data_IF_491345021103
#
_entry.id   IF_491345021103
#
_cell.length_a   1.000
_cell.length_b   1.000
_cell.length_c   1.000
_cell.angle_alpha   90.00
_cell.angle_beta   90.00
_cell.angle_gamma   90.00
#
_symmetry.space_group_name_H-M   'P 1'
#
loop_
_entity.id
_entity.type
_entity.pdbx_description
1 polymer ?
#
# COMPACT_ATOMS: atom_id res chain seq x y z
N UNK A 1 56.81 1.52 -44.29
CA UNK A 1 56.95 0.10 -42.77
C UNK A 1 55.68 0.39 -41.77
N UNK A 2 54.97 -0.68 -42.05
CA UNK A 2 55.10 -2.04 -41.32
C UNK A 2 55.61 -2.06 -40.25
N UNK A 3 54.84 -2.63 -38.92
CA UNK A 3 53.89 -3.72 -39.02
C UNK A 3 53.26 -3.68 -37.63
N UNK A 4 52.23 -4.51 -37.64
CA UNK A 4 51.61 -5.69 -36.89
C UNK A 4 52.29 -6.28 -35.21
N UNK A 5 51.75 -5.92 -34.28
CA UNK A 5 50.36 -7.09 -33.46
C UNK A 5 50.14 -7.18 -32.23
N UNK A 6 49.56 -7.91 -31.53
CA UNK A 6 48.74 -8.73 -31.51
C UNK A 6 47.51 -8.97 -30.06
N UNK A 7 46.81 -9.82 -30.50
CA UNK A 7 46.00 -10.32 -28.82
C UNK A 7 46.77 -11.65 -28.74
N UNK A 8 46.11 -11.79 -27.16
CA UNK A 8 44.99 -12.96 -27.37
C UNK A 8 43.92 -12.84 -26.16
N UNK A 9 42.97 -13.17 -26.41
CA UNK A 9 41.32 -13.31 -25.64
C UNK A 9 41.36 -15.04 -24.96
N UNK A 10 40.82 -15.01 -23.95
CA UNK A 10 40.70 -16.31 -23.56
C UNK A 10 39.28 -16.77 -22.89
N UNK A 11 38.60 -17.81 -23.63
CA UNK A 11 37.43 -18.17 -22.81
C UNK A 11 37.33 -19.42 -22.59
N UNK A 12 36.56 -19.98 -21.35
CA UNK A 12 36.72 -21.54 -21.15
C UNK A 12 34.77 -21.93 -20.90
N UNK A 13 34.93 -23.16 -22.03
CA UNK A 13 33.73 -23.55 -21.52
C UNK A 13 33.40 -24.93 -19.91
N UNK A 14 32.21 -25.17 -20.60
CA UNK A 14 31.95 -26.13 -19.42
C UNK A 14 32.23 -27.64 -19.43
N UNK A 15 32.68 -28.75 -19.05
CA UNK A 15 31.44 -29.69 -19.39
C UNK A 15 30.38 -30.32 -18.35
N UNK A 16 29.55 -31.12 -19.32
CA UNK A 16 28.27 -31.97 -18.96
C UNK A 16 28.81 -33.07 -18.13
N UNK A 17 28.18 -33.93 -17.44
CA UNK A 17 28.24 -34.88 -17.01
C UNK A 17 27.04 -36.05 -16.87
N UNK A 18 26.54 -36.80 -16.99
CA UNK A 18 25.48 -37.77 -16.82
C UNK A 18 26.10 -39.32 -16.54
N UNK A 19 25.03 -40.18 -15.35
CA UNK A 19 24.89 -41.22 -15.31
C UNK A 19 24.22 -41.51 -13.93
N UNK A 20 22.81 -41.94 -14.32
CA UNK A 20 22.41 -43.17 -13.84
C UNK A 20 22.43 -43.94 -12.52
N UNK A 21 21.41 -43.95 -11.99
CA UNK A 21 20.31 -45.05 -12.15
C UNK A 21 20.96 -46.44 -11.56
N UNK A 22 19.97 -47.13 -10.23
CA UNK A 22 19.34 -48.35 -9.95
C UNK A 22 18.56 -47.91 -8.74
N UNK A 23 17.53 -48.84 -8.42
CA UNK A 23 16.95 -49.54 -9.20
C UNK A 23 16.77 -51.08 -8.49
N UNK A 24 15.67 -51.10 -7.32
CA UNK A 24 14.97 -52.28 -6.80
C UNK A 24 13.67 -51.70 -6.01
N UNK A 25 12.56 -52.39 -6.71
CA UNK A 25 11.70 -54.33 -6.93
C UNK A 25 12.01 -54.74 -5.44
N UNK A 26 10.92 -55.69 -4.89
CA UNK A 26 9.22 -55.68 -5.29
C UNK A 26 8.94 -56.26 -4.01
N UNK A 27 7.45 -55.66 -3.76
CA UNK A 27 6.52 -57.51 -3.27
C UNK A 27 6.59 -57.27 -1.85
N UNK A 28 5.45 -57.85 -1.07
CA UNK A 28 3.91 -58.59 -1.26
C UNK A 28 3.19 -58.59 -0.11
N UNK A 29 1.87 -58.53 -0.22
CA UNK A 29 1.11 -58.23 0.68
C UNK A 29 0.75 -59.81 1.61
N UNK A 30 -0.58 -58.88 2.44
CA UNK A 30 -0.81 -60.23 2.97
C UNK A 30 -0.54 -60.42 4.59
N UNK A 31 -1.61 -61.03 5.40
CA UNK A 31 -2.83 -60.96 5.69
C UNK A 31 -3.59 -60.55 7.20
N UNK A 32 -5.15 -60.36 7.22
CA UNK A 32 -5.37 -59.71 8.53
C UNK A 32 -6.62 -61.22 8.91
N UNK A 33 -6.54 -61.21 10.36
CA UNK A 33 -8.09 -61.77 10.70
C UNK A 33 -8.83 -61.67 11.55
N UNK A 34 -9.92 -61.81 11.47
CA UNK A 34 -10.89 -61.28 12.78
C UNK A 34 -10.99 -62.34 14.16
N UNK A 35 -11.47 -61.76 15.16
CA UNK A 35 -12.17 -60.47 15.65
C UNK A 35 -12.79 -61.38 17.33
N UNK A 36 -13.17 -60.75 18.36
CA UNK A 36 -14.52 -60.41 19.03
C UNK A 36 -14.82 -59.67 19.93
N UNK A 37 -15.92 -58.81 19.90
CA UNK A 37 -17.15 -58.49 20.77
C UNK A 37 -16.91 -58.20 22.05
N UNK A 38 -17.01 -56.71 22.57
CA UNK A 38 -18.48 -56.48 23.56
C UNK A 38 -19.49 -55.48 23.83
N UNK A 39 -20.60 -55.77 23.05
CA UNK A 39 -21.58 -54.98 23.96
C UNK A 39 -21.92 -53.47 24.23
N UNK A 40 -22.91 -52.73 23.33
CA UNK A 40 -23.99 -52.06 24.45
C UNK A 40 -23.90 -50.63 24.55
N UNK A 41 -24.36 -49.48 23.95
CA UNK A 41 -25.38 -48.78 24.47
C UNK A 41 -26.04 -48.03 23.83
N UNK A 42 -27.28 -47.53 23.13
CA UNK A 42 -27.97 -46.59 22.26
C UNK A 42 -28.48 -45.73 23.19
N UNK A 43 -28.26 -44.39 22.48
CA UNK A 43 -28.70 -43.29 23.11
C UNK A 43 -29.33 -41.89 21.53
N UNK A 44 -30.14 -41.26 20.99
CA UNK A 44 -30.70 -40.47 20.10
C UNK A 44 -30.44 -39.21 20.55
N UNK A 45 -29.79 -38.35 20.15
CA UNK A 45 -30.56 -36.97 20.15
C UNK A 45 -31.84 -36.29 18.69
N UNK A 46 -32.54 -35.83 19.02
CA UNK A 46 -33.05 -35.25 18.30
C UNK A 46 -32.60 -34.42 16.65
N UNK A 47 -33.43 -34.84 15.86
CA UNK A 47 -33.26 -34.10 14.52
C UNK A 47 -34.21 -33.06 14.62
N UNK A 48 -33.59 -31.74 14.89
CA UNK A 48 -34.25 -30.14 14.77
C UNK A 48 -33.75 -29.73 13.45
N UNK A 49 -34.55 -29.96 12.82
CA UNK A 49 -35.03 -28.87 11.46
C UNK A 49 -34.84 -27.08 12.31
N UNK A 50 -33.30 -26.77 11.84
CA UNK A 50 -33.45 -25.52 11.75
C UNK A 50 -33.11 -25.32 10.01
N UNK A 51 -34.36 -24.39 9.23
CA UNK A 51 -34.23 -23.70 8.22
C UNK A 51 -33.34 -22.45 8.47
N UNK A 52 -32.07 -22.65 8.24
CA UNK A 52 -31.01 -21.80 8.56
C UNK A 52 -31.45 -21.64 6.73
N UNK A 53 -31.71 -19.96 6.51
CA UNK A 53 -31.66 -19.46 5.36
C UNK A 53 -30.20 -18.99 5.27
N UNK A 54 -29.47 -19.65 4.14
CA UNK A 54 -28.22 -19.50 3.82
C UNK A 54 -28.75 -18.32 2.81
N UNK A 55 -28.71 -16.98 3.10
CA UNK A 55 -28.78 -15.61 2.42
C UNK A 55 -26.76 -15.75 2.11
N UNK A 56 -26.49 -16.69 1.65
CA UNK A 56 -24.96 -16.24 1.20
C UNK A 56 -25.72 -15.28 -0.17
N UNK A 57 -25.22 -13.71 -0.26
CA UNK A 57 -25.74 -12.62 -0.83
C UNK A 57 -25.26 -12.52 -1.71
N UNK A 58 -26.49 -13.08 -2.77
CA UNK A 58 -25.99 -13.28 -4.18
C UNK A 58 -25.88 -11.48 -4.60
N UNK A 59 -24.79 -11.75 -5.45
CA UNK A 59 -24.08 -10.67 -5.76
C UNK A 59 -25.02 -9.96 -7.13
N UNK A 60 -25.19 -9.24 -6.85
CA UNK A 60 -26.06 -8.62 -8.00
C UNK A 60 -25.35 -8.48 -9.54
N UNK A 61 -26.36 -8.38 -10.52
CA UNK A 61 -25.59 -8.27 -11.93
C UNK A 61 -25.62 -6.80 -12.23
N UNK A 62 -24.10 -6.61 -11.77
CA UNK A 62 -24.06 -4.67 -11.97
C UNK A 62 -23.48 -4.27 -10.43
N UNK A 63 -23.61 -4.66 -9.87
CA UNK A 63 -23.42 -4.27 -8.27
C UNK A 63 -21.54 -4.11 -8.47
N UNK A 64 -21.21 -2.74 -8.18
CA UNK A 64 -19.74 -2.18 -7.93
C UNK A 64 -19.51 -2.10 -6.32
N UNK A 65 -18.27 -2.37 -6.27
CA UNK A 65 -17.50 -2.34 -4.89
C UNK A 65 -16.40 -1.69 -4.87
N UNK A 66 -15.88 -0.92 -3.46
CA UNK A 66 -14.95 0.32 -3.50
C UNK A 66 -14.30 -0.41 -2.49
N UNK A 67 -12.98 -0.39 -3.07
CA UNK A 67 -11.74 -0.85 -2.01
C UNK A 67 -10.92 0.08 -1.53
N UNK A 68 -10.90 -0.26 -0.12
CA UNK A 68 -10.12 1.13 1.05
C UNK A 68 -8.99 0.21 1.48
N UNK A 69 -7.94 0.46 1.60
CA UNK A 69 -6.78 0.32 2.16
C UNK A 69 -6.16 0.96 3.26
N UNK A 70 -5.87 0.28 4.99
CA UNK A 70 -5.32 1.48 5.56
C UNK A 70 -3.76 0.61 6.08
N UNK A 71 -2.88 1.91 6.12
CA UNK A 71 -1.44 1.48 6.09
C UNK A 71 -0.84 2.17 7.14
N UNK A 72 -1.45 1.53 8.27
CA UNK A 72 -1.23 2.23 9.70
C UNK A 72 0.30 1.44 10.05
N UNK A 73 1.01 1.53 11.32
CA UNK A 73 2.11 1.54 11.75
C UNK A 73 3.05 0.05 11.96
N UNK A 74 2.02 -0.79 12.16
CA UNK A 74 2.98 -2.09 12.43
C UNK A 74 2.20 -3.33 11.38
N UNK A 75 1.54 -2.80 10.62
CA UNK A 75 0.36 -3.54 9.41
C UNK A 75 -0.27 -2.98 8.39
N UNK A 76 -0.83 -3.34 7.24
CA UNK A 76 -1.81 -2.61 6.76
C UNK A 76 -2.99 -3.94 6.22
N UNK A 77 -3.98 -3.38 6.03
CA UNK A 77 -5.21 -3.53 6.14
C UNK A 77 -6.20 -3.41 4.82
N UNK A 78 -7.39 -4.26 4.58
CA UNK A 78 -8.02 -3.40 3.50
C UNK A 78 -9.45 -4.06 3.84
N UNK A 79 -10.53 -3.35 3.69
CA UNK A 79 -12.06 -4.03 3.17
C UNK A 79 -12.48 -3.35 2.16
N UNK A 80 -13.36 -4.21 1.66
CA UNK A 80 -14.04 -4.06 0.47
C UNK A 80 -15.33 -3.75 0.41
N UNK A 81 -16.52 -2.68 0.09
CA UNK A 81 -17.32 -2.37 0.42
C UNK A 81 -18.37 -1.90 -0.91
N UNK A 82 -19.78 -1.99 -0.70
CA UNK A 82 -20.67 -1.38 -1.55
C UNK A 82 -21.31 -0.65 -1.28
N UNK A 83 -21.94 0.28 -2.09
CA UNK A 83 -22.17 1.73 -2.37
C UNK A 83 -23.39 2.38 -0.62
N UNK A 84 -23.52 1.39 0.07
CA UNK A 84 -24.83 0.57 1.45
C UNK A 84 -23.38 0.92 2.43
N UNK A 85 -21.66 0.90 2.19
CA UNK A 85 -21.20 0.50 3.30
C UNK A 85 -20.92 -0.71 3.86
N UNK A 86 -21.71 -1.81 3.24
CA UNK A 86 -21.77 -3.40 3.73
C UNK A 86 -20.35 -3.61 3.40
N UNK A 87 -19.50 -4.28 4.19
CA UNK A 87 -18.64 -5.04 3.83
C UNK A 87 -18.73 -6.73 3.17
N UNK A 88 -18.46 -6.79 2.19
CA UNK A 88 -18.31 -7.76 1.24
C UNK A 88 -16.97 -8.59 1.39
N UNK A 89 -15.49 -7.98 1.89
CA UNK A 89 -14.70 -8.90 1.97
C UNK A 89 -13.44 -7.63 2.94
N UNK A 90 -12.77 -8.35 3.92
CA UNK A 90 -12.05 -7.39 4.65
C UNK A 90 -10.54 -8.46 4.79
N UNK A 91 -9.44 -7.81 5.38
CA UNK A 91 -8.37 -8.87 5.56
C UNK A 91 -7.12 -7.70 6.21
N UNK A 92 -6.17 -8.27 6.66
CA UNK A 92 -4.96 -8.12 7.03
C UNK A 92 -3.72 -8.54 6.94
N UNK A 93 -2.62 -7.85 6.90
CA UNK A 93 -1.47 -8.09 6.58
C UNK A 93 -0.23 -7.39 7.85
N UNK A 94 0.83 -8.12 8.28
CA UNK A 94 1.67 -7.58 9.13
C UNK A 94 2.48 -7.52 8.17
N UNK A 95 3.67 -6.10 8.15
CA UNK A 95 3.95 -5.96 7.38
C UNK A 95 5.43 -6.91 7.70
N UNK A 96 5.86 -7.68 5.83
CA UNK A 96 6.86 -8.57 6.10
C UNK A 96 8.36 -8.17 6.58
N UNK A 97 9.08 -8.76 7.51
CA UNK A 97 10.38 -8.58 8.41
C UNK A 97 11.63 -8.06 7.42
N UNK A 98 11.79 -7.24 6.34
CA UNK A 98 12.67 -7.21 5.38
C UNK A 98 13.24 -6.58 5.59
N UNK A 99 14.90 -6.46 5.49
CA UNK A 99 16.16 -5.73 6.02
C UNK A 99 17.02 -5.53 4.86
N UNK A 100 17.55 -4.65 5.20
CA UNK A 100 18.32 -3.33 4.43
C UNK A 100 19.55 -2.95 5.62
N UNK A 101 20.68 -3.28 5.51
CA UNK A 101 22.32 -3.49 6.33
C UNK A 101 21.36 -3.14 7.95
N UNK A 102 20.91 -4.47 8.54
CA UNK A 102 20.59 -4.68 9.92
C UNK A 102 19.12 -3.55 10.48
N UNK A 103 18.41 -3.14 9.11
CA UNK A 103 17.29 -2.46 9.29
C UNK A 103 16.50 -2.61 8.64
N UNK A 104 15.33 -2.56 9.22
CA UNK A 104 13.60 -2.71 8.22
C UNK A 104 13.64 -2.10 7.02
N UNK A 105 13.16 -2.45 6.12
CA UNK A 105 13.24 -1.85 4.80
C UNK A 105 12.06 -1.42 4.69
N UNK A 106 11.60 -0.52 4.77
CA UNK A 106 10.50 0.11 5.38
C UNK A 106 9.58 -0.17 3.76
N UNK A 107 10.12 0.35 2.92
CA UNK A 107 9.50 0.38 1.24
C UNK A 107 9.15 -0.92 0.49
N UNK A 108 9.88 -1.54 1.04
CA UNK A 108 9.91 -3.06 0.53
C UNK A 108 8.76 -3.73 0.80
N UNK A 109 8.43 -3.59 2.43
CA UNK A 109 7.87 -4.36 3.74
C UNK A 109 6.38 -3.94 3.11
N UNK A 110 6.42 -2.29 3.08
CA UNK A 110 5.34 -1.51 2.60
C UNK A 110 4.77 -2.53 1.20
N UNK A 111 5.80 -2.22 0.36
CA UNK A 111 4.85 -2.40 -1.48
C UNK A 111 4.64 -4.03 -0.80
N UNK A 112 5.25 -4.81 -0.30
CA UNK A 112 5.14 -6.24 -0.25
C UNK A 112 3.57 -6.63 0.42
N UNK A 113 3.56 -6.14 0.90
CA UNK A 113 2.04 -6.18 2.21
C UNK A 113 0.54 -5.35 1.21
N UNK A 114 0.90 -4.17 -0.12
CA UNK A 114 0.20 -4.01 -0.74
C UNK A 114 0.12 -5.03 -1.67
N UNK A 115 0.56 -6.02 -2.23
CA UNK A 115 0.48 -6.60 -3.50
C UNK A 115 0.15 -8.24 -2.43
N UNK A 116 0.92 -7.74 -1.28
CA UNK A 116 -0.28 -9.37 -0.61
C UNK A 116 -1.34 -8.86 -0.19
N UNK A 117 -1.85 -7.51 0.19
CA UNK A 117 -3.95 -8.10 0.58
C UNK A 117 -4.35 -7.53 -0.58
N UNK A 118 -3.63 -7.00 -1.66
CA UNK A 118 -4.50 -7.20 -3.39
C UNK A 118 -4.68 -8.63 -3.80
N UNK A 119 -3.36 -9.71 -3.72
CA UNK A 119 -3.67 -11.18 -3.62
C UNK A 119 -5.21 -11.87 -2.73
N UNK A 120 -5.22 -11.15 -1.39
CA UNK A 120 -5.73 -11.59 -0.33
C UNK A 120 -7.73 -11.18 -0.82
N UNK A 121 -7.58 -10.07 -1.69
CA UNK A 121 -9.21 -10.28 -2.25
C UNK A 121 -9.56 -10.83 -2.92
N UNK A 122 -10.73 -11.96 -2.73
CA UNK A 122 -11.16 -13.16 -3.36
C UNK A 122 -11.58 -12.57 -4.78
N UNK A 123 -11.01 -13.61 -5.44
CA UNK A 123 -11.24 -13.56 -6.89
C UNK A 123 -11.97 -13.28 -7.54
N UNK A 124 -13.28 -13.59 -7.11
CA UNK A 124 -14.72 -13.63 -7.64
C UNK A 124 -15.08 -12.35 -7.54
N UNK A 125 -14.80 -11.11 -6.29
CA UNK A 125 -14.99 -10.08 -6.34
C UNK A 125 -14.38 -8.71 -6.88
N UNK A 126 -13.03 -9.33 -7.31
CA UNK A 126 -11.72 -8.38 -8.02
C UNK A 126 -12.42 -7.51 -9.38
N UNK A 127 -13.22 -8.26 -10.14
CA UNK A 127 -13.82 -7.93 -11.00
C UNK A 127 -14.94 -6.47 -11.02
N UNK A 128 -15.44 -6.98 -9.57
CA UNK A 128 -16.58 -5.82 -9.20
C UNK A 128 -16.02 -4.54 -8.54
N UNK A 129 -14.64 -4.09 -8.38
CA UNK A 129 -13.93 -3.28 -7.72
C UNK A 129 -13.86 -2.09 -8.88
N UNK A 130 -14.44 -0.85 -8.40
CA UNK A 130 -14.42 0.27 -9.23
C UNK A 130 -13.19 1.42 -8.89
N UNK A 131 -13.55 1.52 -7.68
CA UNK A 131 -11.95 2.19 -7.08
C UNK A 131 -11.67 1.78 -6.17
N UNK A 132 -9.77 2.15 -6.07
CA UNK A 132 -9.04 1.70 -4.96
C UNK A 132 -8.53 3.07 -4.14
N UNK A 133 -8.72 3.33 -2.81
CA UNK A 133 -8.60 4.37 -2.12
C UNK A 133 -7.53 4.10 -0.75
N UNK A 134 -6.39 4.37 -0.66
CA UNK A 134 -5.43 4.06 -0.16
C UNK A 134 -5.59 5.26 1.30
N UNK A 135 -5.18 4.93 2.34
CA UNK A 135 -4.59 5.77 3.44
C UNK A 135 -3.19 5.32 4.62
N UNK A 136 -2.78 6.22 4.76
CA UNK A 136 -1.60 5.57 5.73
C UNK A 136 -0.99 6.83 6.75
N UNK A 137 0.26 6.59 7.96
CA UNK A 137 0.61 6.93 8.79
C UNK A 137 0.80 8.91 8.47
N UNK A 138 0.26 9.57 9.29
CA UNK A 138 0.43 11.25 8.99
C UNK A 138 1.97 11.73 9.12
N UNK A 139 2.53 12.30 7.83
CA UNK A 139 3.84 12.55 7.90
C UNK A 139 4.75 12.10 7.54
N UNK A 140 4.71 10.47 7.45
CA UNK A 140 5.70 9.54 6.95
C UNK A 140 6.02 10.00 5.34
N UNK A 141 6.92 10.53 5.39
CA UNK A 141 7.66 10.82 3.99
C UNK A 141 8.68 9.95 3.85
N UNK A 142 8.74 10.16 2.34
CA UNK A 142 9.57 9.93 1.08
C UNK A 142 10.00 10.52 0.70
N UNK A 143 10.97 10.88 -0.16
CA UNK A 143 11.79 11.48 -1.16
C UNK A 143 12.15 10.49 -1.85
N UNK A 144 11.77 10.68 -3.51
CA UNK A 144 11.87 9.99 -4.46
C UNK A 144 12.39 10.61 -5.88
N UNK A 145 12.90 9.60 -6.23
CA UNK A 145 13.27 10.26 -8.34
C UNK A 145 12.15 10.41 -9.26
N UNK A 146 12.17 11.89 -9.66
CA UNK A 146 10.89 11.76 -10.33
C UNK A 146 10.54 11.42 -11.69
N UNK A 147 12.30 10.58 -12.13
CA UNK A 147 11.66 9.79 -13.50
C UNK A 147 11.15 8.68 -13.06
N UNK A 148 12.10 7.50 -11.82
CA UNK A 148 11.65 6.51 -12.01
C UNK A 148 10.55 6.38 -10.80
N UNK A 149 10.91 6.84 -9.49
CA UNK A 149 9.99 6.81 -8.46
C UNK A 149 10.45 5.92 -7.15
N UNK A 150 11.64 5.51 -7.32
CA UNK A 150 12.45 4.66 -6.43
C UNK A 150 12.93 5.94 -5.68
N UNK A 151 12.91 5.01 -4.06
CA UNK A 151 13.65 6.44 -3.10
C UNK A 151 15.00 6.40 -3.25
N UNK A 152 15.33 7.99 -3.31
CA UNK A 152 16.45 8.47 -3.24
C UNK A 152 16.74 8.52 -1.46
N UNK A 153 16.25 8.15 -0.99
CA UNK A 153 16.40 7.91 0.83
C UNK A 153 15.67 7.16 1.77
N UNK A 154 16.18 6.42 2.90
CA UNK A 154 15.11 5.70 3.56
C UNK A 154 13.89 6.62 3.65
N UNK A 155 12.30 6.30 3.99
CA UNK A 155 11.32 6.50 4.66
C UNK A 155 11.46 7.69 6.21
N UNK A 156 11.35 8.77 5.68
CA UNK A 156 11.22 9.25 7.46
C UNK A 156 9.98 8.70 8.05
N UNK A 157 9.68 8.82 9.19
CA UNK A 157 8.43 7.56 9.78
C UNK A 157 7.89 8.55 10.57
N UNK A 158 6.20 8.25 10.43
CA UNK A 158 5.50 9.65 11.16
C UNK A 158 5.74 10.23 12.42
N UNK A 159 7.07 9.27 13.58
CA UNK A 159 7.07 9.24 15.16
C UNK A 159 8.66 9.88 14.75
N UNK A 160 9.49 10.17 13.72
CA UNK A 160 10.63 10.63 13.29
C UNK A 160 10.73 12.04 13.34
N UNK A 161 11.43 12.78 14.22
CA UNK A 161 11.85 14.24 14.38
C UNK A 161 12.76 14.50 14.04
N UNK A 162 12.82 15.91 13.07
CA UNK A 162 14.36 16.54 12.36
C UNK A 162 14.47 17.78 13.53
N UNK A 163 14.93 17.73 14.61
CA UNK A 163 14.97 18.67 15.20
C UNK A 163 15.88 20.09 15.23
N UNK A 164 17.46 19.53 13.86
CA UNK A 164 18.26 20.48 13.31
C UNK A 164 17.17 21.46 12.22
N UNK A 165 16.25 20.94 11.38
CA UNK A 165 15.46 21.55 10.65
C UNK A 165 14.12 22.64 11.18
N UNK A 166 14.30 22.31 12.39
CA UNK A 166 13.30 23.14 13.45
C UNK A 166 13.68 24.76 13.38
N UNK A 167 14.28 25.06 13.70
CA UNK A 167 14.99 26.56 13.79
C UNK A 167 14.79 27.31 12.15
N UNK A 168 14.88 26.50 10.78
CA UNK A 168 14.85 26.95 9.57
C UNK A 168 13.18 26.65 9.01
N UNK A 169 12.77 25.99 10.03
CA UNK A 169 11.12 25.89 9.89
C UNK A 169 10.83 27.02 10.62
N UNK A 170 10.98 26.81 11.63
CA UNK A 170 10.39 28.76 11.91
C UNK A 170 10.51 29.82 12.09
N UNK A 171 11.48 29.88 11.47
CA UNK A 171 11.96 31.12 10.67
C UNK A 171 11.32 31.57 9.30
N UNK A 172 10.54 30.75 8.94
CA UNK A 172 9.83 30.97 7.09
C UNK A 172 8.22 30.91 7.56
N UNK A 173 7.85 29.85 8.22
CA UNK A 173 6.27 29.88 8.71
C UNK A 173 5.95 30.34 9.58
N UNK A 174 4.42 30.96 9.94
CA UNK A 174 3.86 31.53 10.50
C UNK A 174 3.93 30.83 11.86
N UNK A 175 3.82 32.23 13.19
CA UNK A 175 3.88 31.47 14.46
C UNK A 175 2.99 30.05 14.81
N UNK A 176 3.47 29.80 15.95
CA UNK A 176 2.38 28.39 15.80
C UNK A 176 1.58 27.36 14.53
N UNK A 177 2.95 27.57 13.23
CA UNK A 177 1.72 27.11 12.64
C UNK A 177 2.14 25.70 12.52
N UNK A 178 0.98 24.58 12.18
CA UNK A 178 1.27 22.98 12.66
C UNK A 178 2.57 22.23 11.94
N UNK A 179 3.06 22.66 10.96
CA UNK A 179 4.44 22.42 10.50
C UNK A 179 6.06 22.84 11.81
N UNK A 180 5.49 23.78 12.88
CA UNK A 180 6.52 23.88 13.59
C UNK A 180 6.69 23.23 14.71
N UNK A 181 6.65 21.63 13.94
CA UNK A 181 7.06 20.44 15.19
C UNK A 181 8.51 19.30 14.80
N UNK A 182 9.38 19.13 14.75
CA UNK A 182 10.10 18.90 14.42
C UNK A 182 9.76 17.11 13.55
N UNK A 183 8.56 16.08 14.14
CA UNK A 183 8.15 14.96 13.56
C UNK A 183 7.73 15.65 12.02
N UNK A 184 6.97 16.96 11.54
CA UNK A 184 6.71 17.49 10.66
C UNK A 184 6.76 17.56 9.10
N UNK A 185 6.22 17.02 8.10
CA UNK A 185 6.80 16.80 6.64
C UNK A 185 7.65 17.65 6.03
N UNK A 186 7.72 18.83 6.74
CA UNK A 186 8.51 19.97 6.37
C UNK A 186 9.53 19.77 6.71
N UNK A 187 9.55 19.66 8.56
CA UNK A 187 11.03 19.60 9.02
C UNK A 187 12.25 18.31 8.81
N UNK A 188 11.37 17.29 8.08
CA UNK A 188 11.73 16.11 7.61
C UNK A 188 12.25 16.66 6.00
N UNK A 189 11.27 17.25 4.89
CA UNK A 189 11.36 17.68 3.73
C UNK A 189 13.04 19.10 3.76
N UNK A 190 13.02 19.75 4.88
CA UNK A 190 14.31 20.81 4.82
C UNK A 190 15.70 19.88 6.02
N UNK A 191 15.66 19.30 6.61
CA UNK A 191 16.77 17.87 6.90
C UNK A 191 17.25 17.34 5.89
N UNK A 192 16.50 16.39 4.89
CA UNK A 192 16.42 15.94 3.50
C UNK A 192 17.52 17.25 2.67
N UNK A 193 16.80 18.38 2.53
CA UNK A 193 17.27 19.24 1.95
C UNK A 193 18.69 19.70 2.07
N UNK A 194 19.16 19.66 3.28
CA UNK A 194 20.09 20.67 3.69
C UNK A 194 21.48 19.11 3.94
N UNK A 195 21.31 18.29 4.03
CA UNK A 195 22.13 16.55 3.73
C UNK A 195 22.48 16.73 2.63
N UNK A 196 21.53 16.51 1.42
CA UNK A 196 21.56 16.26 -0.02
C UNK A 196 22.74 17.07 -0.27
N UNK A 197 23.53 16.90 -1.78
CA UNK A 197 24.28 18.26 -1.98
C UNK A 197 23.97 18.24 -3.67
N UNK A 198 24.12 17.16 -4.65
CA UNK A 198 24.19 17.59 -6.16
C UNK A 198 22.49 17.36 -6.90
N UNK A 199 21.64 16.28 -6.56
CA UNK A 199 21.01 15.89 -7.09
C UNK A 199 19.50 16.19 -6.62
N UNK A 200 19.30 17.16 -6.15
CA UNK A 200 18.12 17.48 -6.09
C UNK A 200 16.70 17.80 -6.75
N UNK A 201 17.31 17.97 -8.15
CA UNK A 201 16.57 18.82 -8.71
C UNK A 201 15.49 17.78 -9.77
N UNK A 202 16.17 16.05 -9.71
CA UNK A 202 15.23 15.30 -10.01
C UNK A 202 14.48 14.23 -8.48
N UNK A 203 14.45 15.23 -7.90
CA UNK A 203 13.64 14.89 -6.77
C UNK A 203 12.20 15.21 -6.42
N UNK A 204 11.27 14.30 -6.06
CA UNK A 204 9.70 14.37 -5.39
C UNK A 204 9.63 14.32 -3.71
N UNK A 205 8.81 14.78 -3.55
CA UNK A 205 8.27 14.45 -2.16
C UNK A 205 7.21 13.32 -2.41
N UNK A 206 7.03 12.71 -1.78
CA UNK A 206 5.45 11.81 -1.68
C UNK A 206 5.26 11.31 0.34
N UNK A 207 3.80 11.67 0.48
CA UNK A 207 3.31 10.86 1.77
C UNK A 207 3.61 9.43 1.73
N UNK A 208 3.41 8.00 2.85
CA UNK A 208 3.32 6.85 3.23
C UNK A 208 2.19 6.54 1.37
N UNK A 209 1.18 7.47 1.83
CA UNK A 209 -0.05 6.92 1.00
C UNK A 209 0.20 7.42 -0.66
N UNK A 210 0.44 8.41 -0.98
CA UNK A 210 0.72 8.85 -2.30
C UNK A 210 1.59 8.08 -3.05
N UNK A 211 2.48 7.45 -2.31
CA UNK A 211 3.89 6.65 -3.08
C UNK A 211 2.79 5.34 -2.59
N UNK A 212 2.53 4.95 -2.05
CA UNK A 212 1.60 3.55 -2.60
C UNK A 212 0.62 3.68 -3.53
N UNK A 213 -0.47 4.57 -3.54
CA UNK A 213 -0.85 5.02 -5.35
C UNK A 213 -0.37 5.05 -6.11
N UNK A 214 0.54 5.96 -6.02
CA UNK A 214 1.47 5.68 -7.26
C UNK A 214 2.04 4.35 -7.82
N UNK A 215 2.12 3.41 -7.06
CA UNK A 215 2.46 2.17 -7.36
C UNK A 215 1.17 1.59 -8.12
N UNK A 216 -0.19 1.52 -8.18
CA UNK A 216 -1.26 1.57 -8.67
C UNK A 216 -1.81 2.39 -9.54
N UNK A 217 -1.31 3.40 -10.02
CA UNK A 217 -1.95 4.10 -11.68
C UNK A 217 -0.50 5.18 -11.93
N UNK A 218 0.59 4.73 -11.55
CA UNK A 218 2.02 4.98 -12.21
C UNK A 218 2.12 7.14 -12.79
N UNK A 219 1.20 7.49 -11.79
CA UNK A 219 1.35 9.19 -11.69
C UNK A 219 2.33 9.74 -10.96
N UNK A 220 3.69 10.19 -10.98
CA UNK A 220 4.11 10.86 -9.66
C UNK A 220 3.70 12.05 -9.48
N UNK A 221 3.99 12.90 -8.10
CA UNK A 221 3.35 14.07 -7.73
C UNK A 221 2.05 14.15 -7.30
N UNK A 222 1.32 13.62 -6.77
CA UNK A 222 0.07 13.82 -6.36
C UNK A 222 -0.20 13.28 -5.22
N UNK A 223 -0.71 14.19 -3.84
CA UNK A 223 -1.35 14.07 -2.98
C UNK A 223 -2.39 14.60 -2.64
N UNK A 224 -3.24 14.55 -1.49
CA UNK A 224 -4.61 14.95 -0.94
C UNK A 224 -3.56 16.12 -0.13
N UNK A 225 -5.34 17.14 0.17
CA UNK A 225 -5.21 18.27 1.78
C UNK A 225 -4.56 17.41 2.99
N UNK A 226 -5.11 16.30 3.68
CA UNK A 226 -4.76 15.82 5.02
C UNK A 226 -3.14 15.22 5.00
N UNK A 227 -2.91 14.87 4.03
CA UNK A 227 -1.37 14.21 4.15
C UNK A 227 -0.44 15.67 3.98
N UNK A 228 -0.44 16.50 2.84
CA UNK A 228 -0.12 17.33 2.87
C UNK A 228 -0.22 18.85 3.80
N UNK A 229 -1.45 18.67 4.78
CA UNK A 229 -1.39 19.55 5.95
C UNK A 229 -0.11 19.82 6.51
N UNK A 230 0.83 18.72 6.57
CA UNK A 230 1.87 19.10 7.71
C UNK A 230 3.37 19.33 6.77
N UNK A 231 2.69 19.45 5.40
CA UNK A 231 4.26 19.61 4.91
C UNK A 231 3.75 21.51 4.53
N UNK A 232 2.83 21.85 5.35
CA UNK A 232 2.33 23.09 5.13
C UNK A 232 1.44 23.71 3.74
N UNK A 233 0.57 22.42 3.22
CA UNK A 233 -0.51 23.26 2.32
C UNK A 233 -1.65 23.14 3.29
N UNK A 234 -2.22 24.62 2.27
CA UNK A 234 -3.41 25.35 3.36
C UNK A 234 -5.01 25.14 2.18
N UNK A 235 -5.43 23.94 3.30
CA UNK A 235 -6.50 23.25 2.61
C UNK A 235 -7.95 24.20 2.06
N UNK A 236 -7.66 25.54 3.48
CA UNK A 236 -9.00 26.50 3.26
C UNK A 236 -8.83 27.69 1.85
N UNK A 237 -6.97 27.86 1.87
CA UNK A 237 -7.19 28.31 0.51
C UNK A 237 -6.80 27.23 -0.83
N UNK A 238 -6.70 25.66 -0.65
CA UNK A 238 -6.55 25.47 -2.12
C UNK A 238 -4.79 25.03 -2.39
N UNK A 239 -4.48 25.58 -1.68
CA UNK A 239 -2.83 25.85 -1.78
C UNK A 239 -1.64 25.88 -1.13
N UNK A 240 -0.63 25.67 -1.73
CA UNK A 240 0.73 25.85 -0.90
C UNK A 240 1.14 27.68 -0.58
N UNK A 241 1.10 28.06 0.52
CA UNK A 241 1.07 29.38 0.86
C UNK A 241 2.40 30.21 0.23
N UNK A 242 2.03 31.72 0.49
CA UNK A 242 3.69 31.97 -0.25
C UNK A 242 4.66 31.89 0.46
N UNK A 243 4.86 31.81 2.02
CA UNK A 243 5.97 31.71 2.53
C UNK A 243 6.72 30.26 2.28
N UNK A 244 6.13 29.47 2.27
CA UNK A 244 6.43 28.30 1.63
C UNK A 244 7.05 27.73 0.26
N UNK A 245 6.35 28.30 -0.76
CA UNK A 245 6.65 28.60 -2.19
C UNK A 245 7.81 29.68 -2.65
N UNK A 246 8.11 30.27 -1.53
CA UNK A 246 9.17 31.23 -1.70
C UNK A 246 10.52 30.62 -1.58
N UNK A 247 10.91 28.80 -1.23
CA UNK A 247 12.27 28.54 -0.51
C UNK A 247 12.49 27.36 -1.50
N UNK A 248 13.76 27.26 -1.89
CA UNK A 248 14.08 25.62 -2.68
C UNK A 248 13.45 24.63 -3.22
N UNK A 249 13.49 24.20 -1.79
CA UNK A 249 12.70 22.75 -1.91
C UNK A 249 11.49 22.83 -2.15
N UNK A 250 10.68 23.80 -2.35
CA UNK A 250 9.40 24.06 -2.60
C UNK A 250 9.11 23.22 -3.65
N UNK A 251 9.84 23.14 -4.62
CA UNK A 251 10.15 22.12 -6.39
C UNK A 251 9.89 20.87 -6.35
N UNK A 252 9.97 20.54 -4.57
CA UNK A 252 9.59 19.09 -4.64
C UNK A 252 8.16 18.72 -3.89
N UNK A 253 7.15 19.72 -3.69
CA UNK A 253 6.16 19.21 -3.38
C UNK A 253 5.26 18.96 -4.35
N UNK A 254 4.49 18.12 -3.83
CA UNK A 254 3.20 17.06 -5.16
C UNK A 254 2.32 18.17 -5.04
N UNK A 255 1.55 18.25 -6.54
CA UNK A 255 0.56 18.53 -6.50
C UNK A 255 -0.39 18.05 -5.38
N UNK A 256 -1.92 18.86 -5.38
CA UNK A 256 -2.82 18.66 -4.19
C UNK A 256 -4.02 18.32 -4.65
N UNK A 257 -4.39 17.36 -4.37
CA UNK A 257 -6.50 17.51 -5.04
C UNK A 257 -7.01 17.09 -3.21
N UNK A 258 -8.67 16.98 -3.57
CA UNK A 258 -9.46 16.18 -2.27
C UNK A 258 -9.30 14.80 -2.22
N UNK A 259 -9.08 14.14 -0.61
CA UNK A 259 -9.20 12.43 -0.72
C UNK A 259 -10.49 12.38 -1.44
N UNK A 260 -10.54 11.04 -1.72
CA UNK A 260 -11.07 10.30 -2.80
C UNK A 260 -11.44 10.97 -3.75
N UNK A 261 -10.66 11.95 -4.53
CA UNK A 261 -10.23 12.42 -5.76
C UNK A 261 -10.30 11.48 -6.67
N UNK A 262 -10.57 11.11 -8.21
CA UNK A 262 -9.76 9.94 -8.62
C UNK A 262 -8.58 10.65 -9.16
N UNK A 263 -7.40 9.66 -9.31
CA UNK A 263 -5.96 10.53 -10.03
C UNK A 263 -6.09 9.96 -11.59
N UNK A 264 -6.94 8.42 -11.56
CA UNK A 264 -6.15 7.70 -12.98
C UNK A 264 -6.87 6.41 -12.82
N UNK A 265 -7.13 5.34 -13.92
CA UNK A 265 -7.38 4.07 -13.72
C UNK A 265 -5.74 3.08 -13.50
N UNK A 266 -6.41 1.96 -12.75
CA UNK A 266 -5.30 1.42 -12.44
C UNK A 266 -4.39 0.97 -13.39
N UNK A 267 -2.99 0.30 -12.84
CA UNK A 267 -2.21 0.08 -14.00
C UNK A 267 -2.84 -1.24 -14.79
N UNK A 268 -2.26 -1.53 -15.83
CA UNK A 268 -2.41 -2.23 -16.63
C UNK A 268 -2.03 -3.93 -16.19
N UNK A 269 -0.54 -3.56 -15.87
CA UNK A 269 -0.08 -4.81 -15.17
C UNK A 269 -0.86 -5.39 -13.74
N UNK A 270 -1.09 -4.42 -13.02
CA UNK A 270 -1.85 -4.70 -11.76
C UNK A 270 -3.39 -5.26 -12.46
N UNK A 271 -4.31 -4.56 -13.07
CA UNK A 271 -5.26 -5.14 -13.59
C UNK A 271 -5.59 -6.54 -13.94
N UNK A 272 -4.01 -6.82 -14.91
CA UNK A 272 -3.72 -8.09 -15.53
C UNK A 272 -3.25 -8.99 -14.42
N UNK A 273 -2.62 -8.94 -13.58
CA UNK A 273 -2.03 -9.80 -12.92
C UNK A 273 -3.09 -10.33 -11.84
N UNK A 274 -3.95 -9.54 -11.10
CA UNK A 274 -5.15 -9.40 -10.01
C UNK A 274 -6.37 -9.98 -10.56
N UNK A 275 -6.84 -9.46 -11.90
CA UNK A 275 -8.04 -9.93 -12.71
C UNK A 275 -9.38 -8.61 -12.07
N UNK A 276 -8.57 -7.31 -12.26
CA UNK A 276 -9.67 -5.91 -11.84
C UNK A 276 -9.87 -5.85 -13.58
N UNK A 277 -10.91 -4.57 -13.27
CA UNK A 277 -11.52 -4.38 -14.76
C UNK A 277 -10.78 -2.79 -15.32
N UNK A 278 -11.11 -2.63 -16.65
CA UNK A 278 -10.39 -1.62 -17.25
C UNK A 278 -11.05 -0.32 -16.41
N UNK A 279 -12.08 0.16 -16.38
CA UNK A 279 -12.62 1.03 -15.58
C UNK A 279 -12.49 1.16 -14.04
N UNK A 280 -11.45 0.43 -13.44
CA UNK A 280 -11.22 0.49 -11.99
C UNK A 280 -10.23 1.71 -11.97
N UNK A 281 -10.55 2.70 -11.42
CA UNK A 281 -10.22 4.04 -10.64
C UNK A 281 -9.11 3.76 -9.28
N UNK A 282 -8.27 4.82 -9.46
CA UNK A 282 -7.38 4.88 -7.80
C UNK A 282 -7.19 6.20 -7.91
N UNK A 283 -7.93 6.49 -6.49
CA UNK A 283 -8.49 7.81 -6.14
C UNK A 283 -7.32 8.18 -5.34
N UNK A 284 -7.09 9.78 -4.45
CA UNK A 284 -6.23 10.21 -3.63
C UNK A 284 -7.08 9.79 -2.11
N UNK A 285 -5.79 9.97 -1.53
CA UNK A 285 -5.98 8.87 0.25
C UNK A 285 -6.30 9.83 0.74
N UNK A 286 -6.04 9.60 2.21
CA UNK A 286 -6.18 10.37 3.47
C UNK A 286 -4.84 10.01 4.29
N UNK A 287 -4.69 10.23 5.68
CA UNK A 287 -4.35 9.84 6.77
C UNK A 287 -5.28 9.37 7.86
N UNK A 288 -4.21 8.05 8.39
CA UNK A 288 -4.99 6.96 9.08
C UNK A 288 -6.30 7.40 10.11
N UNK A 289 -5.71 8.30 10.77
CA UNK A 289 -6.51 8.69 11.75
C UNK A 289 -7.79 9.75 11.55
N UNK A 290 -7.87 9.93 10.05
CA UNK A 290 -9.03 10.96 9.67
C UNK A 290 -9.59 9.67 9.20
N UNK A 291 -9.22 8.56 7.92
CA UNK A 291 -9.81 7.59 7.70
C UNK A 291 -10.32 6.64 8.93
N UNK A 292 -10.62 6.74 9.97
CA UNK A 292 -10.67 5.97 11.26
C UNK A 292 -11.95 7.02 11.74
N UNK A 293 -12.31 8.52 11.60
CA UNK A 293 -12.92 9.37 12.18
C UNK A 293 -13.94 9.18 11.79
N UNK A 294 -15.32 9.06 12.55
CA UNK A 294 -16.79 8.89 12.45
C UNK A 294 -17.24 9.50 12.14
N UNK A 295 -17.79 9.21 10.37
CA UNK A 295 -18.96 10.60 10.20
C UNK A 295 -20.07 10.42 10.54
N UNK A 296 -20.27 11.41 11.61
CA UNK A 296 -21.61 12.15 11.78
C UNK A 296 -22.60 12.26 11.30
N UNK A 297 -22.65 12.40 10.06
CA UNK A 297 -23.59 12.53 8.92
C UNK A 297 -24.14 11.08 8.43
N UNK A 298 -23.82 10.08 8.04
CA UNK A 298 -24.01 8.78 8.02
C UNK A 298 -25.30 8.24 9.11
N UNK A 299 -26.61 8.54 8.61
CA UNK A 299 -27.77 8.20 9.58
C UNK A 299 -28.21 7.37 9.47
N UNK A 300 -27.28 6.14 8.76
CA UNK A 300 -27.34 4.36 9.57
C UNK A 300 -26.43 3.81 9.89
N UNK A 301 -26.38 3.23 11.63
CA UNK A 301 -25.56 2.31 12.18
C UNK A 301 -24.54 1.85 11.50
N UNK A 302 -23.06 2.60 12.37
CA UNK A 302 -21.90 2.30 12.54
C UNK A 302 -20.85 1.61 11.27
N UNK A 303 -21.30 1.21 10.28
CA UNK A 303 -20.55 0.59 8.87
C UNK A 303 -20.11 1.60 7.89
N UNK A 304 -20.41 2.80 8.06
CA UNK A 304 -20.57 3.34 6.31
C UNK A 304 -19.10 4.36 6.62
N UNK A 305 -18.50 4.31 8.02
CA UNK A 305 -16.96 5.30 8.09
C UNK A 305 -15.94 4.98 7.94
N UNK A 306 -15.42 4.03 7.10
CA UNK A 306 -13.94 3.29 7.32
C UNK A 306 -13.35 4.20 6.33
N UNK A 307 -13.96 4.61 5.48
CA UNK A 307 -13.55 5.26 4.02
C UNK A 307 -13.87 6.69 3.45
N UNK A 308 -13.40 7.89 4.00
CA UNK A 308 -13.51 9.04 3.78
C UNK A 308 -12.77 9.23 2.34
N UNK A 309 -12.06 8.36 1.84
CA UNK A 309 -11.83 8.60 0.63
C UNK A 309 -12.54 7.90 -0.71
N UNK A 310 -13.32 6.69 -0.07
CA UNK A 310 -13.91 5.92 -0.97
C UNK A 310 -15.50 6.72 -1.33
N UNK A 311 -16.37 7.49 -0.29
CA UNK A 311 -17.59 8.07 -0.20
C UNK A 311 -17.67 9.27 -1.46
N UNK A 312 -16.13 9.61 -1.73
CA UNK A 312 -16.22 10.57 -2.88
C UNK A 312 -15.66 9.76 -4.38
N UNK A 313 -15.50 8.91 -4.40
CA UNK A 313 -15.60 7.63 -5.69
C UNK A 313 -16.15 7.04 -6.11
N UNK A 314 -17.82 7.71 -5.82
CA UNK A 314 -19.10 7.23 -5.89
C UNK A 314 -19.82 7.38 -7.68
#
# INVERSE_FOLDING_TARGET
MIALGHHPTFSVLFPFSQSQLHGHCSSRKLLAPRKDQLYKSVSKPRLMMALASNEEGSIRIGERLYLGMDFGTSGARYALIDKQGTIHSEGKREYPVLMNDEKMDWVRSWRAALFSLLEDIPIHLRPLVASISIDGTSATTLIVDSNTGEPLWRPFLYNESCPDALPTVKSVAPANHTVCSGSSTLCKLVSWWNIEGSNKKSALLLHQADWLLWLLHGKLGVSDYNNALKVGYDPASGSYPSWLRSQPYSQLLPSVIAPGTSIGNLKEEIRTQFGFQEDCIVCAGTTDSIAAFPCSTCNTTWKSCHFFGLNSCY
#
